data_IF_211837438901
#
_entry.id   IF_211837438901
#
_cell.length_a   1.000
_cell.length_b   1.000
_cell.length_c   1.000
_cell.angle_alpha   90.00
_cell.angle_beta   90.00
_cell.angle_gamma   90.00
#
_symmetry.space_group_name_H-M   'P 1'
#
loop_
_entity.id
_entity.type
_entity.pdbx_description
1 polymer ?
#
# COMPACT_ATOMS: atom_id res chain seq x y z
N UNK A 1 -0.50 17.89 15.16
CA UNK A 1 -1.96 17.39 14.45
C UNK A 1 -2.05 16.80 12.92
N UNK A 2 -2.33 15.55 12.60
CA UNK A 2 -2.50 15.87 10.77
C UNK A 2 -3.75 16.09 10.23
N UNK A 3 -3.15 16.91 9.42
CA UNK A 3 -3.51 18.05 8.42
C UNK A 3 -5.15 17.15 7.99
N UNK A 4 -5.29 16.10 7.79
CA UNK A 4 -5.93 15.61 7.04
C UNK A 4 -7.17 14.86 7.79
N UNK A 5 -7.03 15.03 9.43
CA UNK A 5 -7.88 14.33 10.21
C UNK A 5 -8.66 14.80 11.35
N UNK A 6 -9.09 15.69 10.92
CA UNK A 6 -10.66 15.81 10.83
C UNK A 6 -11.67 15.35 10.93
N UNK A 7 -11.67 14.06 10.05
CA UNK A 7 -12.84 12.87 9.79
C UNK A 7 -13.18 12.50 11.29
N UNK A 8 -14.65 12.38 10.81
CA UNK A 8 -15.56 11.46 11.79
C UNK A 8 -15.21 10.27 12.73
N UNK A 9 -14.54 9.45 12.51
CA UNK A 9 -13.71 8.27 12.76
C UNK A 9 -12.42 8.56 13.52
N UNK A 10 -11.86 9.40 13.66
CA UNK A 10 -10.80 10.11 14.58
C UNK A 10 -11.84 10.46 16.19
N UNK A 11 -12.46 10.96 15.61
CA UNK A 11 -13.42 11.47 17.05
C UNK A 11 -14.28 9.68 18.22
N UNK A 12 -14.47 9.04 17.30
CA UNK A 12 -14.38 7.66 18.24
C UNK A 12 -13.20 7.05 19.06
N UNK A 13 -12.33 7.31 18.59
CA UNK A 13 -10.52 7.06 19.42
C UNK A 13 -10.25 7.80 19.86
N UNK A 14 -10.73 9.80 20.07
CA UNK A 14 -10.54 10.77 20.72
C UNK A 14 -10.04 10.64 21.97
N UNK A 15 -10.74 9.97 22.74
CA UNK A 15 -10.79 9.74 24.26
C UNK A 15 -9.82 8.47 24.22
N UNK A 16 -9.40 7.37 23.34
CA UNK A 16 -8.89 6.27 23.66
C UNK A 16 -7.36 6.72 24.51
N UNK A 17 -6.87 6.33 25.59
CA UNK A 17 -5.73 5.89 26.09
C UNK A 17 -4.82 4.35 25.47
N UNK A 18 -3.56 4.45 26.04
CA UNK A 18 -2.97 3.30 25.60
C UNK A 18 -3.10 1.90 25.66
N UNK A 19 -4.54 1.42 26.24
CA UNK A 19 -4.35 0.36 26.36
C UNK A 19 -5.87 -0.07 25.30
N UNK A 20 -6.30 1.01 25.41
CA UNK A 20 -7.45 0.76 23.90
C UNK A 20 -6.67 0.88 22.88
N UNK A 21 -5.79 1.38 22.78
CA UNK A 21 -5.14 1.31 21.03
C UNK A 21 -4.13 -0.35 20.91
N UNK A 22 -3.73 -0.34 22.19
CA UNK A 22 -3.43 -2.12 22.48
C UNK A 22 -4.34 -3.07 21.99
N UNK A 23 -5.31 -3.21 22.37
CA UNK A 23 -6.56 -3.82 22.17
C UNK A 23 -6.82 -3.97 20.85
N UNK A 24 -6.87 -2.61 20.50
CA UNK A 24 -7.67 -2.55 18.96
C UNK A 24 -6.41 -3.18 18.03
N UNK A 25 -5.35 -2.58 18.37
CA UNK A 25 -3.97 -3.60 17.99
C UNK A 25 -4.09 -5.03 17.62
N UNK A 26 -4.25 -5.56 18.79
CA UNK A 26 -4.22 -7.14 19.04
C UNK A 26 -5.50 -8.10 18.54
N UNK A 27 -6.92 -7.15 18.11
CA UNK A 27 -7.72 -7.61 17.54
C UNK A 27 -7.62 -7.72 15.95
N UNK A 28 -6.73 -6.59 15.45
CA UNK A 28 -6.78 -5.92 14.05
C UNK A 28 -5.74 -7.44 13.74
N UNK A 29 -4.77 -7.70 14.50
CA UNK A 29 -3.71 -8.49 14.66
C UNK A 29 -4.85 -10.47 14.57
N UNK A 30 -5.07 -10.31 15.02
CA UNK A 30 -6.36 -11.54 15.29
C UNK A 30 -7.03 -11.56 13.66
N UNK A 31 -8.08 -10.51 13.96
CA UNK A 31 -8.55 -10.63 12.48
C UNK A 31 -7.62 -10.93 11.04
N UNK A 32 -6.73 -10.39 11.26
CA UNK A 32 -5.51 -10.64 9.81
C UNK A 32 -5.33 -12.00 9.97
N UNK A 33 -4.72 -12.49 11.11
CA UNK A 33 -4.47 -14.30 11.21
C UNK A 33 -5.76 -14.93 10.95
N UNK A 34 -7.15 -14.55 10.84
CA UNK A 34 -7.96 -15.75 10.85
C UNK A 34 -7.89 -15.38 8.81
N UNK A 35 -7.93 -13.98 8.34
CA UNK A 35 -8.05 -14.00 6.80
C UNK A 35 -6.82 -14.63 6.20
N UNK A 36 -5.78 -14.58 6.80
CA UNK A 36 -4.33 -15.18 6.50
C UNK A 36 -4.78 -17.09 6.41
N UNK A 37 -5.70 -17.37 7.17
CA UNK A 37 -6.00 -19.19 7.35
C UNK A 37 -6.93 -19.07 5.97
N UNK A 38 -7.79 -18.14 5.90
CA UNK A 38 -8.70 -18.14 4.74
C UNK A 38 -7.91 -18.31 3.04
N UNK A 39 -6.86 -17.66 3.29
CA UNK A 39 -6.16 -17.42 1.66
C UNK A 39 -5.34 -18.72 2.25
N UNK A 40 -4.96 -19.26 2.77
CA UNK A 40 -4.48 -20.76 3.49
C UNK A 40 -5.10 -21.91 2.22
N UNK A 41 -6.24 -21.57 2.81
CA UNK A 41 -7.10 -22.91 2.77
C UNK A 41 -7.94 -22.98 1.45
N UNK A 42 -7.78 -21.49 0.62
CA UNK A 42 -7.98 -21.30 -0.96
C UNK A 42 -6.97 -21.72 -1.51
N UNK A 43 -5.51 -21.60 -1.56
CA UNK A 43 -4.29 -22.10 -2.04
C UNK A 43 -3.96 -23.58 -1.77
N UNK A 44 -4.68 -24.27 -1.03
CA UNK A 44 -4.35 -25.63 -0.73
C UNK A 44 -5.47 -25.91 -1.29
N UNK A 45 -6.46 -25.56 -1.41
CA UNK A 45 -7.36 -26.49 -2.63
C UNK A 45 -6.63 -25.90 -4.37
N UNK A 46 -6.41 -24.80 -4.30
CA UNK A 46 -5.44 -24.25 -5.25
C UNK A 46 -4.92 -25.62 -5.92
N UNK A 47 -4.12 -26.13 -5.33
CA UNK A 47 -2.62 -26.55 -5.08
C UNK A 47 -2.80 -28.24 -4.85
N UNK A 48 -3.92 -28.46 -4.59
CA UNK A 48 -4.56 -29.76 -5.02
C UNK A 48 -4.98 -30.17 -5.73
N UNK A 49 -5.28 -29.52 -7.33
CA UNK A 49 -6.02 -29.59 -8.68
C UNK A 49 -4.70 -29.30 -9.76
N UNK A 50 -4.73 -29.83 -10.84
CA UNK A 50 -3.53 -29.32 -12.07
C UNK A 50 -3.82 -28.18 -12.28
N UNK A 51 -4.51 -27.15 -12.10
CA UNK A 51 -4.41 -25.88 -12.64
C UNK A 51 -3.10 -24.91 -10.87
N UNK A 52 -3.07 -25.72 -10.00
CA UNK A 52 -2.01 -24.67 -8.94
C UNK A 52 -0.85 -25.12 -10.00
N UNK A 53 -0.10 -25.94 -10.78
CA UNK A 53 1.09 -25.70 -11.34
C UNK A 53 1.20 -24.81 -12.39
N UNK A 54 0.61 -24.25 -12.87
CA UNK A 54 0.25 -22.96 -13.97
C UNK A 54 -0.54 -21.83 -13.57
N UNK A 55 -1.08 -21.69 -12.38
CA UNK A 55 -1.57 -20.54 -11.51
C UNK A 55 -0.59 -19.65 -10.65
N UNK A 56 -0.51 -18.05 -11.43
CA UNK A 56 -0.15 -17.02 -10.94
C UNK A 56 -0.97 -16.81 -9.51
N UNK A 57 -0.22 -16.98 -8.82
CA UNK A 57 -1.40 -15.82 -7.22
C UNK A 57 -0.82 -14.51 -7.01
N UNK A 58 -1.70 -13.67 -7.08
CA UNK A 58 -1.11 -12.09 -6.72
C UNK A 58 -2.28 -11.97 -5.38
N UNK A 59 -1.37 -11.41 -3.99
CA UNK A 59 -2.13 -11.23 -3.04
C UNK A 59 -1.63 -9.63 -2.65
N UNK A 60 -3.01 -8.58 -3.22
CA UNK A 60 -2.57 -6.99 -2.91
C UNK A 60 -3.54 -6.55 -1.68
N UNK A 61 -3.60 -5.73 -1.28
CA UNK A 61 -4.68 -4.40 -0.88
C UNK A 61 -5.23 -3.17 -1.89
N UNK A 62 -5.91 -2.66 -1.77
CA UNK A 62 -6.33 -1.56 -1.85
C UNK A 62 -5.95 -0.31 -1.20
N UNK A 63 -5.74 -0.43 0.08
CA UNK A 63 -5.69 0.72 0.86
C UNK A 63 -5.02 -0.50 2.24
N UNK A 64 -4.36 0.25 2.77
CA UNK A 64 -4.34 -0.14 4.37
C UNK A 64 -5.27 0.40 5.62
N UNK A 65 -4.81 0.29 6.57
CA UNK A 65 -5.64 0.91 8.21
C UNK A 65 -4.58 1.56 8.75
N UNK A 66 -5.22 2.57 9.60
CA UNK A 66 -4.27 3.31 10.29
C UNK A 66 -3.86 2.60 11.76
N UNK A 67 -4.22 1.56 12.13
CA UNK A 67 -3.65 0.49 13.06
C UNK A 67 -3.25 1.21 14.59
N UNK A 68 -3.57 2.42 14.72
CA UNK A 68 -3.22 3.02 15.71
C UNK A 68 -2.37 4.34 16.04
N UNK A 69 -1.59 4.18 14.32
CA UNK A 69 -0.43 5.35 14.17
C UNK A 69 -1.17 6.62 14.18
N UNK A 70 -0.63 7.90 14.27
CA UNK A 70 -0.89 9.15 14.45
C UNK A 70 -2.69 9.07 14.95
N UNK A 71 -2.71 8.45 15.89
CA UNK A 71 -4.11 7.95 16.53
C UNK A 71 -5.62 8.06 15.55
N UNK A 72 -5.14 6.94 14.23
CA UNK A 72 -5.54 6.67 13.25
C UNK A 72 -6.18 5.18 13.54
N UNK A 73 -7.85 5.21 13.50
CA UNK A 73 -8.17 3.86 13.44
C UNK A 73 -9.21 3.45 12.68
N UNK A 74 -9.26 2.32 12.01
CA UNK A 74 -9.36 2.18 10.71
C UNK A 74 -9.22 2.61 9.83
N UNK A 75 -10.21 2.51 8.16
CA UNK A 75 -9.63 3.15 6.82
C UNK A 75 -9.71 4.79 7.31
N UNK A 76 -8.94 5.37 6.49
CA UNK A 76 -8.76 6.75 6.86
C UNK A 76 -8.23 7.12 5.51
N UNK A 77 -8.62 8.46 5.22
CA UNK A 77 -8.30 9.93 4.15
C UNK A 77 -7.04 9.89 5.01
N UNK A 78 -5.35 9.66 4.14
CA UNK A 78 -4.29 9.65 4.67
C UNK A 78 -3.37 9.00 3.89
N UNK A 79 -2.01 9.61 3.92
CA UNK A 79 -1.01 9.63 2.61
C UNK A 79 -0.10 8.94 3.53
N UNK A 80 -0.03 8.82 4.96
CA UNK A 80 0.93 7.92 5.47
C UNK A 80 1.12 6.39 5.56
N UNK A 81 2.42 5.96 5.45
CA UNK A 81 3.04 4.58 4.80
C UNK A 81 1.47 3.40 5.19
N UNK A 82 1.11 3.65 6.76
CA UNK A 82 0.39 2.64 7.33
C UNK A 82 -1.60 2.49 6.27
N UNK A 83 -1.51 3.70 5.30
CA UNK A 83 -2.34 3.97 4.61
C UNK A 83 -1.92 3.23 2.83
N UNK A 84 -0.98 3.78 2.50
CA UNK A 84 -0.17 3.78 1.21
C UNK A 84 0.71 2.53 0.49
N UNK A 85 1.34 2.37 1.75
CA UNK A 85 2.17 1.09 1.92
C UNK A 85 1.72 -0.47 1.91
N UNK A 86 0.92 -0.87 0.66
CA UNK A 86 0.21 -2.05 0.90
C UNK A 86 0.55 -3.21 0.46
N UNK A 87 0.46 -4.72 0.79
CA UNK A 87 0.90 -5.68 0.37
C UNK A 87 0.81 -5.86 -1.06
N UNK A 88 2.16 -6.65 -1.76
CA UNK A 88 2.26 -6.70 -2.83
C UNK A 88 2.46 -7.88 -3.35
N UNK A 89 1.88 -9.15 -3.54
CA UNK A 89 3.16 -10.50 -3.39
C UNK A 89 2.45 -10.76 -4.49
N UNK A 90 3.42 -11.75 -5.35
CA UNK A 90 3.22 -12.59 -6.72
C UNK A 90 3.86 -13.71 -6.63
N UNK A 91 3.25 -14.67 -6.63
CA UNK A 91 3.95 -16.21 -6.55
C UNK A 91 3.13 -16.57 -8.04
N UNK A 92 4.32 -18.10 -8.20
CA UNK A 92 3.69 -19.02 -9.42
C UNK A 92 4.54 -19.60 -10.35
N UNK A 93 4.36 -19.87 -11.71
CA UNK A 93 5.37 -20.88 -12.11
C UNK A 93 6.22 -19.54 -12.77
N UNK A 94 7.60 -19.71 -13.05
CA UNK A 94 8.40 -18.78 -13.70
C UNK A 94 8.22 -17.53 -13.17
N UNK A 95 7.95 -17.42 -11.54
CA UNK A 95 8.36 -16.46 -10.65
C UNK A 95 9.49 -17.07 -9.94
N UNK A 96 10.55 -15.47 -9.43
CA UNK A 96 11.99 -16.18 -8.62
C UNK A 96 11.40 -16.17 -7.63
N UNK A 97 11.43 -17.18 -6.31
CA UNK A 97 10.93 -17.04 -5.29
C UNK A 97 12.26 -16.08 -4.31
N UNK A 98 11.57 -15.36 -3.31
CA UNK A 98 12.21 -14.52 -2.51
C UNK A 98 11.91 -14.20 -1.04
N UNK A 99 12.80 -14.67 0.01
CA UNK A 99 12.78 -14.63 1.36
C UNK A 99 12.44 -13.62 1.92
N UNK A 100 12.15 -12.69 1.17
CA UNK A 100 12.18 -11.32 1.83
C UNK A 100 11.47 -10.18 0.68
N UNK A 101 10.27 -9.39 1.80
CA UNK A 101 10.21 -8.39 0.95
C UNK A 101 11.37 -7.47 -0.04
N UNK A 102 10.97 -6.65 -0.86
CA UNK A 102 12.17 -5.89 -1.65
C UNK A 102 11.49 -4.46 -1.11
N UNK A 103 12.44 -3.91 -0.51
CA UNK A 103 12.11 -2.25 0.08
C UNK A 103 12.39 -1.54 -1.36
N UNK A 104 13.67 -1.41 -1.85
CA UNK A 104 14.71 -0.74 -3.03
C UNK A 104 13.43 -0.27 -4.09
N UNK A 105 12.77 -1.45 -4.48
CA UNK A 105 11.84 -1.09 -5.52
C UNK A 105 10.52 -0.54 -5.52
N UNK A 106 10.33 1.15 -5.75
CA UNK A 106 8.82 1.62 -6.07
C UNK A 106 8.30 1.22 -6.58
N UNK A 107 6.86 0.50 -6.14
CA UNK A 107 5.80 -0.51 -7.24
C UNK A 107 4.24 0.56 -7.17
N UNK A 108 3.59 0.61 -7.96
CA UNK A 108 2.51 1.26 -7.98
C UNK A 108 1.15 -0.05 -8.73
N UNK A 109 0.98 -0.67 -7.47
CA UNK A 109 -0.12 -1.62 -7.86
C UNK A 109 -1.37 -1.34 -8.86
N UNK A 110 -1.69 -0.06 -8.65
CA UNK A 110 -3.09 0.05 -9.69
C UNK A 110 -2.49 0.33 -11.04
N UNK A 111 -1.53 0.88 -11.49
CA UNK A 111 -0.56 1.02 -12.78
C UNK A 111 0.07 -0.20 -13.48
N UNK A 112 1.05 -0.81 -12.55
CA UNK A 112 1.76 -1.54 -12.70
C UNK A 112 1.18 -3.07 -12.58
N UNK A 113 0.54 -2.90 -11.90
CA UNK A 113 -0.13 -4.79 -12.33
C UNK A 113 -0.71 -5.03 -13.80
N UNK A 114 -1.50 -4.46 -14.67
CA UNK A 114 -1.77 -4.94 -15.83
C UNK A 114 -0.80 -4.87 -17.09
N UNK A 115 0.66 -4.02 -17.27
CA UNK A 115 1.78 -4.68 -17.99
C UNK A 115 1.94 -5.85 -17.45
N UNK A 116 2.38 -5.78 -16.06
CA UNK A 116 3.19 -6.88 -15.36
C UNK A 116 1.98 -8.10 -16.37
N UNK A 117 0.65 -8.29 -15.80
CA UNK A 117 0.07 -9.57 -16.12
C UNK A 117 0.37 -10.10 -17.71
N UNK A 118 0.17 -8.97 -18.31
CA UNK A 118 0.41 -8.63 -19.87
C UNK A 118 1.20 -9.43 -20.28
N UNK A 119 2.90 -9.05 -19.85
CA UNK A 119 4.10 -9.14 -20.01
C UNK A 119 4.43 -11.07 -19.45
N UNK A 120 3.51 -11.46 -18.35
CA UNK A 120 3.66 -12.41 -17.73
C UNK A 120 2.95 -13.50 -18.90
N UNK A 121 2.18 -13.34 -19.65
CA UNK A 121 0.75 -14.13 -20.32
C UNK A 121 1.36 -13.96 -21.74
N UNK A 122 2.09 -13.45 -21.66
CA UNK A 122 2.76 -13.39 -23.51
C UNK A 122 1.57 -12.21 -24.24
N UNK A 123 1.29 -11.50 -23.65
CA UNK A 123 -0.13 -10.76 -23.84
C UNK A 123 0.21 -9.42 -24.35
N UNK A 124 0.71 -8.75 -25.80
CA UNK A 124 0.84 -7.47 -25.83
C UNK A 124 0.12 -5.81 -24.87
N UNK A 125 1.12 -5.46 -24.27
CA UNK A 125 1.04 -4.40 -23.21
C UNK A 125 0.34 -3.31 -24.21
N UNK A 126 -0.87 -2.83 -23.63
CA UNK A 126 -1.86 -1.66 -24.27
C UNK A 126 -0.72 -0.57 -24.38
N UNK A 127 -0.59 0.22 -25.34
CA UNK A 127 0.45 1.30 -25.28
C UNK A 127 0.36 2.56 -24.65
N UNK A 128 -1.28 2.95 -24.77
CA UNK A 128 -2.00 3.99 -24.13
C UNK A 128 -1.93 4.02 -22.26
N UNK A 129 -1.56 2.57 -21.79
CA UNK A 129 -1.79 2.52 -20.20
C UNK A 129 -0.30 3.00 -19.72
N UNK A 130 -0.66 3.49 -18.57
CA UNK A 130 0.69 3.52 -17.78
C UNK A 130 1.40 3.10 -16.89
N UNK A 131 2.40 2.38 -16.26
CA UNK A 131 2.91 1.55 -15.17
C UNK A 131 4.06 1.24 -15.92
N UNK A 132 4.66 0.35 -15.50
CA UNK A 132 5.80 -0.76 -15.41
C UNK A 132 5.81 -1.78 -14.92
N UNK A 133 5.76 -2.71 -16.31
CA UNK A 133 6.23 -4.06 -15.84
C UNK A 133 7.12 -4.69 -15.33
N UNK A 134 6.87 -5.36 -14.00
CA UNK A 134 7.20 -5.98 -12.92
C UNK A 134 8.12 -7.35 -13.52
N UNK A 135 7.52 -7.44 -14.31
CA UNK A 135 7.49 -9.20 -15.04
C UNK A 135 9.02 -9.81 -15.18
N UNK A 136 10.34 -8.77 -15.58
CA UNK A 136 11.94 -9.00 -15.77
C UNK A 136 12.06 -9.13 -13.63
N UNK A 137 11.63 -8.17 -13.02
CA UNK A 137 12.22 -8.45 -12.20
C UNK A 137 11.66 -9.68 -11.26
N UNK A 138 10.31 -9.74 -11.52
CA UNK A 138 9.87 -11.23 -11.26
C UNK A 138 10.29 -12.78 -11.69
N UNK A 139 10.94 -12.41 -12.56
CA UNK A 139 11.98 -13.57 -13.28
C UNK A 139 13.32 -13.65 -13.01
N UNK A 140 13.48 -12.76 -11.73
CA UNK A 140 14.93 -12.69 -11.08
C UNK A 140 15.81 -12.05 -12.27
N UNK A 141 15.49 -11.32 -13.31
CA UNK A 141 16.41 -10.33 -14.33
C UNK A 141 16.33 -8.79 -13.36
N UNK A 142 17.12 -8.16 -14.24
CA UNK A 142 17.44 -6.78 -13.36
C UNK A 142 16.34 -6.22 -14.14
N UNK A 143 15.75 -5.54 -12.68
CA UNK A 143 14.81 -4.30 -13.58
C UNK A 143 15.09 -2.88 -13.94
N UNK A 144 14.89 -2.79 -15.66
CA UNK A 144 15.75 -1.45 -16.69
C UNK A 144 14.78 -0.59 -16.12
N UNK A 145 13.78 -0.30 -16.04
CA UNK A 145 12.83 1.02 -16.00
C UNK A 145 12.25 0.55 -13.96
N UNK A 146 12.59 1.76 -13.71
CA UNK A 146 11.61 1.89 -12.24
C UNK A 146 11.32 3.20 -12.37
N UNK A 147 9.63 3.27 -11.14
CA UNK A 147 9.45 4.73 -11.11
C UNK A 147 10.42 5.47 -10.17
N UNK A 148 11.06 6.79 -10.18
CA UNK A 148 11.56 7.60 -9.69
C UNK A 148 10.77 8.19 -8.59
N UNK A 149 9.75 7.92 -8.46
CA UNK A 149 8.51 8.18 -6.92
C UNK A 149 7.26 7.57 -7.51
N UNK A 150 6.53 6.87 -6.40
CA UNK A 150 5.26 6.26 -6.77
C UNK A 150 4.22 7.58 -5.84
N UNK A 151 2.99 7.64 -6.43
CA UNK A 151 2.33 9.21 -6.51
C UNK A 151 0.80 8.38 -6.15
N UNK A 152 -0.18 9.51 -5.11
CA UNK A 152 -0.96 8.88 -4.86
C UNK A 152 -2.09 10.35 -4.49
N UNK A 153 -3.40 10.08 -5.31
CA UNK A 153 -4.21 11.51 -5.05
C UNK A 153 -5.60 11.15 -4.66
N UNK A 154 -6.26 12.12 -3.69
CA UNK A 154 -6.88 11.92 -2.96
C UNK A 154 -8.09 13.00 -3.28
N UNK A 155 -9.28 12.91 -3.75
CA UNK A 155 -10.52 14.06 -3.74
C UNK A 155 -11.51 13.01 -3.76
N UNK A 156 -12.30 13.61 -2.48
CA UNK A 156 -13.74 13.07 -2.21
C UNK A 156 -14.27 14.15 -1.33
N UNK A 157 -16.02 14.50 -1.90
CA UNK A 157 -16.70 15.12 -0.85
C UNK A 157 -17.39 13.93 -0.15
N UNK A 158 -16.96 13.63 1.26
CA UNK A 158 -17.94 13.10 2.08
C UNK A 158 -18.80 14.15 3.32
N UNK A 159 -20.02 14.03 4.32
CA UNK A 159 -20.33 14.86 4.66
C UNK A 159 -19.88 16.08 5.79
N UNK A 160 -18.54 15.22 5.64
CA UNK A 160 -17.60 15.98 6.21
C UNK A 160 -16.56 16.68 5.12
N UNK A 161 -15.94 17.52 4.33
CA UNK A 161 -14.89 17.49 3.76
C UNK A 161 -14.23 17.24 4.08
N UNK A 162 -12.96 16.26 3.38
CA UNK A 162 -11.44 16.34 3.85
C UNK A 162 -11.10 16.60 2.30
N UNK A 163 -9.47 17.58 2.55
CA UNK A 163 -9.07 18.73 2.10
C UNK A 163 -8.34 17.59 1.00
N UNK A 164 -9.00 17.59 -0.47
CA UNK A 164 -7.80 17.07 -1.21
C UNK A 164 -6.92 17.00 -1.57
N UNK A 165 -5.87 15.91 -1.46
CA UNK A 165 -4.09 16.09 -1.67
C UNK A 165 -3.89 15.12 -2.35
N UNK A 166 -2.32 15.34 -2.69
CA UNK A 166 -1.48 14.45 -3.53
C UNK A 166 -0.32 14.46 -2.65
N UNK A 167 0.26 13.26 -2.80
CA UNK A 167 1.25 12.31 -2.15
C UNK A 167 2.43 12.72 -3.55
N UNK A 168 3.06 11.80 -3.11
CA UNK A 168 4.51 11.70 -3.76
C UNK A 168 5.81 11.29 -2.74
N UNK A 169 6.03 10.32 -3.52
CA UNK A 169 7.05 9.28 -2.54
C UNK A 169 8.48 8.84 -3.16
N UNK A 170 9.18 9.48 -3.10
CA UNK A 170 10.96 8.68 -3.54
C UNK A 170 11.58 7.48 -2.52
N UNK A 171 13.08 7.05 -3.03
CA UNK A 171 12.71 6.27 -2.46
C UNK A 171 13.73 6.79 -0.61
N UNK A 172 13.72 8.00 -0.54
CA UNK A 172 14.07 8.97 0.21
C UNK A 172 12.85 9.51 1.10
N UNK A 173 12.17 10.51 0.27
CA UNK A 173 11.53 11.45 0.47
C UNK A 173 9.83 11.46 0.27
N UNK A 174 9.30 11.61 1.57
CA UNK A 174 7.57 11.54 1.16
C UNK A 174 7.00 12.91 1.08
N UNK A 175 6.62 13.83 0.28
CA UNK A 175 6.12 14.57 0.54
C UNK A 175 4.31 14.61 0.30
N UNK A 176 3.61 15.39 0.40
CA UNK A 176 2.11 15.96 0.59
C UNK A 176 2.11 17.07 0.31
N UNK A 177 1.00 17.72 -0.61
CA UNK A 177 0.34 19.24 -0.80
C UNK A 177 -0.94 18.49 -0.32
N UNK A 178 -2.26 19.19 0.33
CA UNK A 178 -2.92 19.75 0.80
C UNK A 178 -3.52 21.01 0.04
N UNK A 179 -4.55 20.77 -1.02
CA UNK A 179 -5.21 21.49 -1.65
C UNK A 179 -5.74 22.74 -0.66
N UNK A 180 -6.28 24.01 -1.06
CA UNK A 180 -7.19 24.92 -0.21
C UNK A 180 -6.24 25.54 0.68
N UNK A 181 -4.52 25.47 0.80
CA UNK A 181 -4.24 26.31 1.79
C UNK A 181 -3.94 25.14 2.98
N UNK A 182 -4.61 23.88 3.10
CA UNK A 182 -4.58 23.13 3.90
C UNK A 182 -2.98 22.53 4.54
N UNK A 183 -2.09 23.21 4.17
CA UNK A 183 -0.66 22.91 3.98
C UNK A 183 0.10 21.79 3.42
N UNK A 184 1.19 21.33 3.85
CA UNK A 184 2.24 20.29 3.37
C UNK A 184 2.52 19.38 4.55
N UNK A 185 2.71 18.00 4.11
CA UNK A 185 4.04 17.38 5.07
C UNK A 185 5.09 16.88 3.60
N UNK A 186 6.31 16.98 4.74
CA UNK A 186 7.52 16.33 3.85
C UNK A 186 8.08 15.25 5.22
N UNK A 187 8.52 13.88 5.16
CA UNK A 187 9.00 13.36 5.45
C UNK A 187 10.47 12.79 4.99
N UNK A 188 11.69 12.64 6.24
CA UNK A 188 12.72 11.49 5.37
C UNK A 188 12.55 9.99 5.68
N UNK A 189 11.87 9.05 4.96
CA UNK A 189 11.60 8.37 4.93
C UNK A 189 12.88 6.93 5.34
N UNK A 190 13.82 7.41 5.29
CA UNK A 190 14.98 6.84 5.74
C UNK A 190 15.40 6.90 7.29
N UNK A 191 15.21 8.27 7.60
CA UNK A 191 15.40 9.06 9.09
C UNK A 191 14.16 8.66 10.13
N UNK A 192 12.69 8.58 9.81
CA UNK A 192 11.73 9.16 10.31
C UNK A 192 10.71 8.16 9.61
N UNK A 193 10.73 6.79 9.70
CA UNK A 193 9.51 5.53 8.83
C UNK A 193 7.93 5.79 9.24
N UNK A 194 8.43 6.35 10.59
CA UNK A 194 6.87 6.56 11.23
C UNK A 194 6.26 8.17 11.03
N UNK A 195 6.98 8.77 10.01
CA UNK A 195 6.27 10.22 9.73
C UNK A 195 5.88 11.03 10.98
N UNK A 196 6.79 11.16 11.59
CA UNK A 196 6.50 12.01 13.16
C UNK A 196 6.83 13.72 13.18
N UNK A 197 7.54 13.55 12.06
CA UNK A 197 8.36 14.63 12.03
C UNK A 197 8.07 15.68 10.69
N UNK A 198 7.26 17.00 10.78
CA UNK A 198 7.09 17.01 9.74
C UNK A 198 8.56 17.93 9.31
N UNK A 199 8.79 17.85 7.77
CA UNK A 199 10.29 19.39 7.71
C UNK A 199 9.90 20.15 6.60
N UNK A 200 8.38 20.05 6.15
CA UNK A 200 8.09 21.26 5.35
C UNK A 200 7.89 22.54 5.77
N UNK A 201 8.16 22.81 6.90
CA UNK A 201 8.46 23.90 8.41
C UNK A 201 9.41 23.96 9.10
#
# INVERSE_FOLDING_TARGET
>A
QCICCSHRRMMQAAHWNEDNYRHYVAAFQHYTRIVARQIESVLEALYSTPAGKNTIVIVLADHGDGMGSHRMVTKQVSFYEEMTNVPFIIAGPGIHPRQKPVEDLLTQPTIDLLPTLCELAGIPVPSSKPGISLAPFLKGEKQKRQHPYAASEWHSEYEVTVSPGRMIRSPRYKYTHYLEGNGEELYDMLKDKGERRNLAH
#
